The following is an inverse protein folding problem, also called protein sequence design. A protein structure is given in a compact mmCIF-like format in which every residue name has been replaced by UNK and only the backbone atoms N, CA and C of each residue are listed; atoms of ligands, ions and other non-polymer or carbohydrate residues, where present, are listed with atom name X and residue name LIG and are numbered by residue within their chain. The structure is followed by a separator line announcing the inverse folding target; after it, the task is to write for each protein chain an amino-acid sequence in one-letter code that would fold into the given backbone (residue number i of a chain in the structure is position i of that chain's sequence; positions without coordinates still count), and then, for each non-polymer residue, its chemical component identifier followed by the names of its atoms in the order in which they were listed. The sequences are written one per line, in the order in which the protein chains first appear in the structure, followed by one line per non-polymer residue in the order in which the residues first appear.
data_IF_810407462530
#
_entry.id   IF_810407462530
#
_cell.length_a   1.000
_cell.length_b   1.000
_cell.length_c   1.000
_cell.angle_alpha   90.00
_cell.angle_beta   90.00
_cell.angle_gamma   90.00
#
_symmetry.space_group_name_H-M   'P 1'
#
loop_
_entity.id
_entity.type
_entity.pdbx_description
1 polymer ?
#
# COMPACT_ATOMS: atom_id res chain seq x y z
N UNK A 1 25.83 -41.26 26.56
CA UNK A 1 25.31 -39.88 26.76
C UNK A 1 24.97 -39.94 25.52
N UNK A 2 23.90 -39.16 24.65
CA UNK A 2 24.01 -39.35 23.17
C UNK A 2 23.09 -37.95 23.26
N UNK A 3 24.11 -36.81 23.15
CA UNK A 3 24.07 -35.73 22.72
C UNK A 3 23.43 -35.44 21.13
N UNK A 4 21.74 -34.62 21.17
CA UNK A 4 21.47 -34.36 20.15
C UNK A 4 21.51 -33.15 19.49
N UNK A 5 22.18 -32.58 18.64
CA UNK A 5 22.29 -31.26 17.90
C UNK A 5 21.14 -30.89 16.75
N UNK A 6 20.21 -29.74 17.72
CA UNK A 6 19.41 -29.31 17.05
C UNK A 6 20.00 -28.79 15.66
N UNK A 7 19.66 -29.15 14.46
CA UNK A 7 20.12 -28.14 13.47
C UNK A 7 18.94 -27.21 12.99
N UNK A 8 19.00 -26.12 13.36
CA UNK A 8 17.92 -24.95 12.86
C UNK A 8 18.49 -24.74 11.66
N UNK A 9 17.78 -25.24 10.64
CA UNK A 9 17.65 -24.97 9.16
C UNK A 9 16.89 -23.33 9.64
N UNK A 10 17.64 -22.24 9.37
CA UNK A 10 16.79 -21.10 8.93
C UNK A 10 16.34 -21.76 7.47
N UNK A 11 15.17 -21.70 7.17
CA UNK A 11 14.48 -21.65 6.11
C UNK A 11 14.49 -20.20 5.65
N UNK A 12 15.34 -19.56 5.08
CA UNK A 12 15.29 -18.03 4.40
C UNK A 12 13.72 -18.71 3.63
N UNK A 13 12.69 -18.24 3.94
CA UNK A 13 11.08 -17.90 3.59
C UNK A 13 10.97 -17.33 2.49
N UNK A 14 12.05 -17.44 1.12
CA UNK A 14 11.35 -16.60 -0.10
C UNK A 14 9.81 -17.49 -0.24
N UNK A 15 9.16 -16.31 0.43
CA UNK A 15 7.40 -17.10 0.48
C UNK A 15 7.67 -16.48 -1.44
N UNK A 16 7.56 -18.01 -1.99
CA UNK A 16 7.10 -17.76 -3.38
C UNK A 16 5.76 -17.83 -3.14
N UNK A 17 5.36 -16.31 -3.32
CA UNK A 17 4.11 -15.47 -4.10
C UNK A 17 4.30 -16.63 -5.32
N UNK A 18 3.07 -17.36 -5.11
CA UNK A 18 2.98 -18.10 -6.55
C UNK A 18 2.17 -17.10 -7.14
N UNK A 19 2.65 -16.38 -8.20
CA UNK A 19 2.25 -15.33 -8.63
C UNK A 19 0.81 -15.74 -9.31
N UNK A 20 -0.20 -15.03 -8.83
CA UNK A 20 -1.40 -15.47 -9.60
C UNK A 20 -1.05 -15.76 -10.56
N UNK A 21 -1.03 -17.29 -11.25
CA UNK A 21 -1.64 -17.94 -12.54
C UNK A 21 -2.77 -17.26 -12.98
N UNK A 22 -2.36 -15.89 -14.13
CA UNK A 22 -3.43 -15.19 -14.84
C UNK A 22 -4.17 -15.87 -15.76
N UNK A 23 -5.60 -16.50 -15.20
CA UNK A 23 -6.24 -17.41 -16.38
C UNK A 23 -6.72 -16.64 -17.23
N UNK A 24 -6.68 -16.53 -18.31
CA UNK A 24 -7.13 -15.82 -19.51
C UNK A 24 -8.13 -16.94 -19.80
N UNK A 25 -8.88 -16.29 -20.37
CA UNK A 25 -10.33 -17.30 -21.43
C UNK A 25 -9.57 -18.11 -22.53
N UNK A 26 -8.38 -17.15 -23.18
CA UNK A 26 -7.72 -17.65 -24.20
C UNK A 26 -7.14 -19.14 -24.19
N UNK A 27 -7.60 -19.69 -24.75
CA UNK A 27 -7.30 -21.41 -25.41
C UNK A 27 -5.68 -21.67 -24.86
N UNK A 28 -4.77 -20.67 -25.96
CA UNK A 28 -3.71 -20.81 -26.33
C UNK A 28 -2.59 -20.38 -24.61
N UNK A 29 -3.70 -19.78 -23.72
CA UNK A 29 -2.89 -19.87 -23.11
C UNK A 29 -2.13 -20.86 -21.85
N UNK A 30 -3.37 -21.89 -21.89
CA UNK A 30 -2.99 -23.41 -21.07
C UNK A 30 -1.36 -23.96 -22.20
N UNK A 31 -1.17 -23.42 -23.23
CA UNK A 31 0.06 -23.69 -23.67
C UNK A 31 1.32 -22.47 -23.53
N UNK A 32 1.25 -21.82 -23.18
CA UNK A 32 2.04 -20.72 -22.74
C UNK A 32 3.17 -20.79 -21.38
N UNK A 33 4.28 -21.52 -22.14
CA UNK A 33 5.48 -21.61 -20.87
C UNK A 33 6.00 -20.39 -20.19
N UNK A 34 5.44 -19.79 -18.80
CA UNK A 34 6.01 -19.09 -18.03
C UNK A 34 7.68 -19.31 -17.66
N UNK A 35 8.96 -18.33 -17.84
CA UNK A 35 10.55 -18.84 -17.34
C UNK A 35 10.15 -18.50 -15.90
N UNK A 36 10.86 -19.25 -15.52
CA UNK A 36 10.73 -19.60 -14.00
C UNK A 36 11.31 -18.47 -12.72
N UNK A 37 12.15 -17.35 -13.33
CA UNK A 37 12.31 -15.98 -12.59
C UNK A 37 11.06 -14.74 -13.01
N UNK A 38 9.82 -15.23 -13.65
CA UNK A 38 8.78 -14.50 -14.30
C UNK A 38 7.78 -13.88 -13.23
N UNK A 39 7.16 -13.14 -12.65
CA UNK A 39 5.96 -12.76 -12.12
C UNK A 39 4.59 -13.21 -13.19
N UNK A 40 4.71 -13.88 -14.37
CA UNK A 40 3.56 -14.59 -15.40
C UNK A 40 3.79 -13.27 -16.34
N UNK A 41 2.18 -13.65 -17.04
CA UNK A 41 1.70 -12.35 -18.06
C UNK A 41 0.39 -12.99 -18.33
N UNK A 42 -0.19 -11.75 -18.96
CA UNK A 42 -2.18 -11.94 -19.12
C UNK A 42 -1.54 -11.29 -21.23
N UNK A 43 -2.99 -12.06 -21.52
CA UNK A 43 -3.64 -11.71 -22.66
C UNK A 43 -4.27 -10.80 -23.01
N UNK A 44 -3.94 -10.04 -24.13
CA UNK A 44 -4.91 -9.12 -24.82
C UNK A 44 -7.02 -9.99 -25.19
N UNK A 45 -7.57 -9.19 -25.31
CA UNK A 45 -9.29 -10.37 -25.03
C UNK A 45 -8.92 -10.69 -27.06
N UNK A 46 -8.55 -10.47 -27.62
CA UNK A 46 -8.14 -10.96 -29.11
C UNK A 46 -7.08 -12.12 -28.84
N UNK A 47 -6.84 -12.53 -27.69
CA UNK A 47 -6.03 -13.66 -27.80
C UNK A 47 -4.48 -13.62 -28.55
N UNK A 48 -4.06 -12.11 -29.18
CA UNK A 48 -2.98 -12.19 -29.94
C UNK A 48 -1.32 -11.94 -29.10
N UNK A 49 -2.06 -11.29 -28.25
CA UNK A 49 -0.94 -10.52 -27.23
C UNK A 49 -0.63 -10.93 -26.24
N UNK A 50 0.43 -11.55 -26.01
CA UNK A 50 1.08 -11.55 -24.56
C UNK A 50 1.92 -10.48 -23.98
N UNK A 51 0.97 -9.82 -22.61
CA UNK A 51 2.12 -8.92 -22.06
C UNK A 51 2.75 -9.78 -21.15
N UNK A 52 3.91 -9.70 -20.93
CA UNK A 52 4.88 -10.09 -20.02
C UNK A 52 4.98 -9.11 -18.65
N UNK A 53 5.09 -9.21 -17.61
CA UNK A 53 5.09 -9.01 -16.32
C UNK A 53 6.82 -8.67 -15.95
N UNK A 54 7.33 -7.69 -15.12
CA UNK A 54 8.25 -7.74 -14.88
C UNK A 54 8.91 -9.45 -14.06
N UNK A 55 10.07 -9.62 -14.12
CA UNK A 55 10.41 -10.67 -13.01
C UNK A 55 10.26 -10.57 -11.70
N UNK A 56 10.29 -11.59 -11.11
CA UNK A 56 10.05 -11.75 -9.82
C UNK A 56 11.36 -10.76 -8.96
N UNK A 57 12.28 -11.48 -9.50
CA UNK A 57 14.08 -11.07 -8.99
C UNK A 57 14.57 -9.94 -10.12
N UNK A 58 15.04 -9.14 -9.60
CA UNK A 58 16.15 -8.32 -10.55
C UNK A 58 17.40 -8.39 -9.77
N UNK A 59 18.15 -8.13 -10.53
CA UNK A 59 19.70 -7.97 -9.97
C UNK A 59 20.23 -7.03 -9.86
N UNK A 60 20.81 -6.38 -8.59
CA UNK A 60 21.66 -5.34 -8.23
C UNK A 60 23.28 -5.23 -7.98
N UNK A 61 23.67 -4.26 -8.54
CA UNK A 61 25.52 -4.26 -8.44
C UNK A 61 26.04 -2.93 -7.96
N UNK A 62 26.92 -2.96 -6.97
CA UNK A 62 27.53 -1.84 -6.58
C UNK A 62 28.08 -1.26 -7.45
N UNK A 63 28.17 -0.20 -8.17
CA UNK A 63 28.92 0.97 -8.47
C UNK A 63 29.76 1.52 -8.45
N UNK A 64 29.68 2.08 -7.42
CA UNK A 64 30.12 3.74 -6.28
C UNK A 64 30.51 3.54 -4.56
N UNK A 65 31.79 3.71 -4.49
CA UNK A 65 31.68 3.72 -3.33
C UNK A 65 32.41 4.97 -2.65
N UNK A 66 31.99 5.94 -1.53
CA UNK A 66 32.87 6.87 -0.97
C UNK A 66 32.80 6.63 0.43
N UNK A 67 33.95 6.84 1.35
CA UNK A 67 34.35 6.83 2.36
C UNK A 67 33.73 8.52 3.26
N UNK A 68 33.43 8.02 4.43
CA UNK A 68 32.85 8.77 5.32
C UNK A 68 33.39 8.74 6.43
N UNK A 69 33.04 9.15 7.72
CA UNK A 69 33.83 9.72 9.11
C UNK A 69 34.00 7.94 9.50
N UNK A 70 34.56 6.61 9.43
CA UNK A 70 34.68 5.61 9.61
C UNK A 70 35.38 5.40 11.06
N UNK A 71 36.36 6.46 11.63
CA UNK A 71 37.37 7.10 12.95
C UNK A 71 36.36 6.23 14.01
N UNK A 72 34.66 6.81 13.64
CA UNK A 72 34.08 6.72 14.90
C UNK A 72 33.56 5.38 15.38
N UNK A 73 33.48 4.47 14.06
CA UNK A 73 33.03 3.00 14.28
C UNK A 73 33.45 2.57 15.57
N UNK A 74 34.56 2.52 16.59
CA UNK A 74 34.74 1.96 17.68
C UNK A 74 33.66 2.57 19.19
N UNK A 75 32.66 3.89 18.57
CA UNK A 75 32.03 4.48 19.69
C UNK A 75 30.71 3.72 19.30
N UNK A 76 30.51 3.28 17.73
CA UNK A 76 29.11 2.60 17.22
C UNK A 76 29.19 1.68 18.07
N UNK A 77 30.16 0.28 17.76
CA UNK A 77 30.46 -1.01 18.27
C UNK A 77 30.31 -0.71 20.12
N UNK A 78 30.59 0.38 20.75
CA UNK A 78 30.48 0.33 21.86
C UNK A 78 28.73 0.62 22.41
N UNK A 79 28.43 1.47 21.60
CA UNK A 79 27.09 1.96 21.73
C UNK A 79 26.02 0.51 21.39
N UNK A 80 26.15 -0.39 20.39
CA UNK A 80 25.40 -0.97 20.32
C UNK A 80 25.57 -2.31 20.80
N UNK A 81 26.64 -2.50 21.97
CA UNK A 81 26.75 -3.82 22.42
C UNK A 81 26.21 -3.10 23.82
N UNK A 82 25.72 -2.10 24.40
CA UNK A 82 25.56 -1.24 25.47
C UNK A 82 23.53 -1.30 25.21
N UNK A 83 23.44 -1.26 24.36
CA UNK A 83 21.91 -1.21 23.34
C UNK A 83 21.34 -2.78 23.79
N UNK A 84 22.00 -3.57 23.04
CA UNK A 84 22.09 -5.12 23.25
C UNK A 84 21.85 -5.30 24.63
N UNK A 85 22.57 -5.40 25.63
CA UNK A 85 22.52 -5.50 26.69
C UNK A 85 21.42 -4.95 27.86
N UNK A 86 20.94 -3.91 27.44
CA UNK A 86 19.63 -3.40 27.75
C UNK A 86 18.59 -3.62 27.44
N UNK A 87 18.54 -4.07 25.97
CA UNK A 87 17.68 -4.76 25.34
C UNK A 87 17.19 -6.41 25.77
N UNK A 88 18.37 -6.56 26.33
CA UNK A 88 18.20 -8.30 27.15
C UNK A 88 17.57 -7.71 28.59
N UNK A 89 18.10 -7.02 29.11
CA UNK A 89 17.41 -6.93 30.38
C UNK A 89 15.92 -6.40 30.36
N UNK A 90 15.75 -4.99 29.32
CA UNK A 90 14.15 -4.91 29.30
C UNK A 90 13.04 -6.27 28.79
N UNK A 91 13.67 -7.12 27.69
CA UNK A 91 12.76 -8.31 27.47
C UNK A 91 13.01 -9.57 28.87
N UNK A 92 14.22 -9.57 29.65
CA UNK A 92 14.13 -10.43 30.81
C UNK A 92 13.09 -9.62 31.88
N UNK A 93 13.11 -8.15 32.45
CA UNK A 93 12.09 -7.98 32.69
C UNK A 93 10.58 -8.25 32.24
N UNK A 94 10.10 -7.76 31.30
CA UNK A 94 9.27 -8.09 30.74
C UNK A 94 8.87 -9.79 31.00
N UNK A 95 9.77 -10.54 30.69
CA UNK A 95 8.99 -11.85 30.76
C UNK A 95 8.96 -12.32 32.39
N UNK A 96 10.06 -11.88 33.34
CA UNK A 96 9.51 -11.88 34.51
C UNK A 96 8.65 -10.88 35.22
N UNK A 97 7.93 -10.33 34.61
CA UNK A 97 7.09 -9.37 35.00
C UNK A 97 7.54 -8.95 36.30
N UNK A 98 8.64 -8.25 36.14
CA UNK A 98 9.16 -7.14 37.17
C UNK A 98 8.50 -5.90 37.43
N UNK A 99 8.72 -5.23 38.58
CA UNK A 99 8.06 -3.79 38.79
C UNK A 99 7.97 -3.03 37.62
N UNK A 100 7.37 -1.92 37.54
CA UNK A 100 7.27 -1.04 36.15
C UNK A 100 8.25 -0.13 36.41
N UNK A 101 8.70 0.12 37.58
CA UNK A 101 10.08 0.97 37.93
C UNK A 101 11.24 0.59 37.56
N UNK A 102 11.56 -0.60 37.90
CA UNK A 102 13.12 -1.00 36.76
C UNK A 102 12.93 -1.15 35.29
N UNK A 103 11.20 -1.46 35.04
CA UNK A 103 11.59 -1.09 32.98
C UNK A 103 11.93 0.21 32.93
N UNK A 104 10.93 0.76 33.75
CA UNK A 104 11.15 2.76 33.36
C UNK A 104 12.72 3.15 33.75
N UNK A 105 13.46 2.22 34.40
CA UNK A 105 14.80 3.02 34.64
C UNK A 105 15.62 2.86 33.62
N UNK A 106 14.98 1.33 33.10
CA UNK A 106 15.58 0.80 32.04
C UNK A 106 15.59 1.19 30.53
N UNK A 107 14.33 1.92 30.35
CA UNK A 107 14.02 2.86 29.19
C UNK A 107 15.00 4.33 29.49
N UNK A 108 14.53 4.54 30.77
CA UNK A 108 15.39 6.36 30.52
C UNK A 108 16.65 5.93 30.46
N UNK A 109 17.55 4.86 30.74
CA UNK A 109 18.80 5.22 30.41
C UNK A 109 19.29 4.32 28.81
N UNK A 110 17.87 3.97 27.60
CA UNK A 110 18.22 3.49 27.08
C UNK A 110 18.21 5.06 25.75
N UNK A 111 17.08 5.83 26.44
CA UNK A 111 16.84 7.25 26.03
C UNK A 111 18.02 8.32 26.48
N UNK A 112 18.99 8.11 27.23
CA UNK A 112 19.90 9.23 27.63
C UNK A 112 20.96 8.10 27.14
N UNK A 113 21.04 7.39 26.53
CA UNK A 113 22.25 6.73 25.55
C UNK A 113 22.10 6.93 24.46
N UNK A 114 20.82 6.67 24.04
CA UNK A 114 20.42 7.50 22.36
C UNK A 114 20.66 8.87 22.37
N UNK A 115 20.40 9.68 23.31
CA UNK A 115 21.09 10.97 23.41
C UNK A 115 22.82 11.39 23.18
N UNK A 116 22.85 10.78 24.05
CA UNK A 116 24.47 10.92 24.26
C UNK A 116 24.99 10.95 22.67
N UNK A 117 24.73 9.35 22.20
CA UNK A 117 25.23 8.82 21.04
C UNK A 117 24.48 9.94 19.47
N UNK A 118 23.65 10.72 19.71
CA UNK A 118 22.39 11.16 18.25
C UNK A 118 23.16 11.60 17.67
N UNK A 119 24.38 11.96 17.65
CA UNK A 119 25.00 12.52 16.55
C UNK A 119 25.88 11.36 15.41
N UNK A 120 26.29 9.93 16.19
CA UNK A 120 26.26 9.16 15.16
C UNK A 120 25.53 8.71 14.07
N UNK A 121 24.21 8.75 14.66
CA UNK A 121 23.00 8.62 13.28
C UNK A 121 22.87 9.54 12.38
N UNK A 122 23.46 10.61 12.64
CA UNK A 122 23.18 11.51 11.77
C UNK A 122 24.75 11.79 11.22
N UNK A 123 25.50 11.40 11.51
CA UNK A 123 27.26 11.68 10.56
C UNK A 123 27.09 10.23 9.52
N UNK A 124 27.61 11.06 8.25
CA UNK A 124 27.75 10.24 6.99
C UNK A 124 29.22 9.05 7.57
N UNK A 125 28.70 7.82 7.05
CA UNK A 125 30.07 7.12 7.11
C UNK A 125 30.28 6.25 5.85
N UNK A 126 29.19 6.18 4.80
CA UNK A 126 29.63 5.93 3.75
C UNK A 126 28.59 6.23 2.37
N UNK A 127 28.94 6.77 1.42
CA UNK A 127 28.22 6.06 0.39
C UNK A 127 28.31 5.23 -0.45
N UNK A 128 27.16 4.64 -1.08
CA UNK A 128 27.26 3.59 -2.02
C UNK A 128 26.68 3.92 -3.41
N UNK A 129 26.41 3.49 -4.51
CA UNK A 129 26.21 3.68 -5.54
C UNK A 129 25.64 2.43 -6.11
N UNK A 130 24.36 2.11 -6.48
CA UNK A 130 23.65 0.92 -6.48
C UNK A 130 22.79 1.02 -7.72
N UNK A 131 23.54 0.21 -9.04
CA UNK A 131 22.59 0.14 -10.05
C UNK A 131 21.69 -1.14 -9.97
N UNK A 132 20.29 -1.31 -10.31
CA UNK A 132 19.19 -2.21 -10.22
C UNK A 132 19.16 -2.69 -11.56
N UNK A 133 18.82 -3.55 -11.96
CA UNK A 133 18.52 -4.19 -13.50
C UNK A 133 17.28 -4.61 -13.29
N UNK A 134 16.02 -4.55 -13.82
CA UNK A 134 14.87 -5.05 -13.55
C UNK A 134 14.92 -6.44 -14.57
N UNK A 135 15.76 -6.81 -15.13
CA UNK A 135 15.88 -7.60 -16.22
C UNK A 135 15.02 -7.91 -17.30
N UNK A 136 14.05 -6.82 -17.61
CA UNK A 136 12.64 -7.29 -18.49
C UNK A 136 13.22 -7.80 -19.72
N UNK A 137 14.13 -7.57 -20.52
CA UNK A 137 14.52 -7.48 -21.75
C UNK A 137 15.18 -9.32 -21.74
N UNK A 138 15.46 -9.63 -20.85
CA UNK A 138 15.92 -11.12 -20.78
C UNK A 138 15.37 -11.60 -20.08
N UNK A 139 13.74 -11.91 -19.57
CA UNK A 139 12.74 -12.19 -19.07
C UNK A 139 12.28 -12.21 -20.53
N UNK A 140 11.62 -11.04 -21.40
CA UNK A 140 11.01 -11.63 -22.45
C UNK A 140 11.38 -12.30 -23.59
N UNK A 141 12.91 -11.81 -23.53
CA UNK A 141 13.35 -13.20 -24.15
C UNK A 141 13.23 -14.50 -24.12
N UNK A 142 13.41 -15.27 -22.74
CA UNK A 142 13.21 -16.03 -22.37
C UNK A 142 11.67 -16.63 -22.59
N UNK A 143 10.72 -15.38 -22.53
CA UNK A 143 9.19 -15.97 -23.14
C UNK A 143 8.94 -16.10 -24.53
N UNK A 144 9.72 -15.43 -25.53
CA UNK A 144 9.80 -15.86 -27.15
C UNK A 144 10.52 -17.16 -27.58
N UNK A 145 11.43 -17.45 -26.68
CA UNK A 145 12.38 -19.10 -26.75
C UNK A 145 11.09 -19.90 -26.52
N UNK A 146 10.63 -20.13 -25.32
CA UNK A 146 9.51 -20.80 -25.02
C UNK A 146 8.32 -21.22 -25.12
N UNK A 147 7.79 -20.14 -26.18
CA UNK A 147 6.45 -19.95 -26.73
C UNK A 147 6.80 -19.35 -28.19
N UNK A 148 7.65 -19.81 -28.80
CA UNK A 148 7.62 -20.07 -30.31
C UNK A 148 7.30 -21.14 -31.08
N UNK A 149 6.15 -20.45 -32.09
CA UNK A 149 5.61 -20.93 -32.56
C UNK A 149 3.46 -20.61 -32.18
N UNK A 150 3.49 -20.47 -30.93
CA UNK A 150 2.07 -20.01 -30.55
C UNK A 150 1.63 -19.19 -31.62
N UNK A 151 1.95 -18.37 -32.34
CA UNK A 151 1.61 -17.35 -33.24
C UNK A 151 0.71 -15.89 -32.41
N UNK A 152 1.36 -15.86 -31.37
CA UNK A 152 1.35 -14.86 -30.61
C UNK A 152 2.41 -13.56 -30.43
N UNK A 153 1.96 -12.53 -30.19
CA UNK A 153 3.00 -10.98 -30.41
C UNK A 153 3.07 -11.05 -29.09
N UNK A 154 4.55 -11.22 -28.42
CA UNK A 154 4.80 -11.29 -26.72
C UNK A 154 5.74 -9.99 -26.46
N UNK A 155 5.37 -9.03 -25.95
CA UNK A 155 5.30 -8.29 -25.43
C UNK A 155 5.67 -7.16 -23.92
N UNK A 156 6.59 -6.38 -23.53
CA UNK A 156 6.38 -5.86 -22.13
C UNK A 156 5.15 -5.61 -21.67
N UNK A 157 4.67 -5.66 -20.12
CA UNK A 157 3.60 -4.59 -20.22
C UNK A 157 4.15 -3.33 -19.60
N UNK A 158 3.28 -2.10 -20.10
CA UNK A 158 3.82 -0.81 -20.14
C UNK A 158 3.47 -0.67 -18.29
N UNK A 159 4.74 0.02 -17.88
CA UNK A 159 4.70 0.25 -16.48
C UNK A 159 4.50 1.91 -16.52
N UNK A 160 3.44 1.98 -15.33
CA UNK A 160 2.55 3.31 -14.93
C UNK A 160 2.99 4.08 -14.11
N UNK A 161 3.56 3.36 -12.89
CA UNK A 161 4.28 3.74 -11.75
C UNK A 161 5.28 2.85 -10.68
N UNK A 162 6.70 3.10 -11.00
CA UNK A 162 7.96 2.65 -10.31
C UNK A 162 8.07 3.39 -9.10
N UNK A 163 7.89 2.70 -7.82
CA UNK A 163 8.56 3.12 -6.28
C UNK A 163 9.52 2.00 -6.02
N UNK A 164 10.72 2.40 -5.78
CA UNK A 164 11.75 1.65 -5.08
C UNK A 164 11.85 2.20 -3.66
N UNK A 165 11.48 0.59 -2.98
CA UNK A 165 10.91 0.87 -1.19
C UNK A 165 12.54 0.35 -0.89
N UNK A 166 12.91 0.43 0.10
CA UNK A 166 13.78 0.81 0.81
C UNK A 166 13.57 -0.42 2.02
N UNK A 167 13.57 -1.56 2.62
CA UNK A 167 13.07 -2.32 3.89
C UNK A 167 14.25 -2.44 4.67
N UNK A 168 14.67 -1.97 5.84
CA UNK A 168 15.29 -2.17 6.61
C UNK A 168 15.28 -3.70 8.03
N UNK A 169 16.02 -4.22 8.51
CA UNK A 169 15.20 -5.50 9.35
C UNK A 169 14.79 -4.48 10.37
N UNK A 170 13.87 -5.44 10.54
CA UNK A 170 13.29 -5.06 12.19
C UNK A 170 13.84 -4.99 13.47
N UNK A 171 15.00 -6.02 13.49
CA UNK A 171 15.61 -6.05 14.35
C UNK A 171 17.14 -5.05 14.91
N UNK A 172 17.04 -3.98 13.41
CA UNK A 172 17.57 -2.98 13.93
C UNK A 172 16.91 -1.91 14.50
N UNK A 173 17.44 -1.46 15.25
CA UNK A 173 16.54 -0.13 16.43
C UNK A 173 16.09 0.60 15.74
N UNK A 174 14.95 1.40 15.35
CA UNK A 174 14.21 2.46 14.60
C UNK A 174 15.19 3.95 14.47
N UNK A 175 16.01 4.19 15.74
CA UNK A 175 16.83 5.24 15.45
C UNK A 175 18.35 5.28 15.17
N UNK A 176 18.84 3.85 14.21
CA UNK A 176 20.06 3.59 13.69
C UNK A 176 19.89 3.69 12.58
N UNK A 177 18.18 4.05 12.23
CA UNK A 177 18.24 3.98 10.60
C UNK A 177 19.33 4.14 9.54
N UNK A 178 19.43 3.75 8.81
CA UNK A 178 20.70 4.31 7.40
C UNK A 178 19.59 5.32 7.09
N UNK A 179 20.21 6.82 6.67
CA UNK A 179 19.65 7.85 5.91
C UNK A 179 19.63 7.57 4.64
N UNK A 180 17.89 7.38 3.96
CA UNK A 180 18.03 7.85 2.79
C UNK A 180 17.90 9.13 2.25
N UNK A 181 18.61 9.40 1.69
CA UNK A 181 19.16 10.82 1.14
C UNK A 181 18.30 11.30 -0.12
N UNK A 182 17.17 10.10 -1.05
CA UNK A 182 16.45 9.79 -2.04
C UNK A 182 15.38 9.12 -1.63
N UNK A 183 13.88 9.73 -1.25
CA UNK A 183 13.13 9.22 -2.23
C UNK A 183 13.18 9.48 -3.74
N UNK A 184 13.87 8.08 -4.46
CA UNK A 184 13.91 8.18 -5.78
C UNK A 184 12.31 8.49 -6.18
N UNK A 185 11.71 9.35 -6.56
CA UNK A 185 10.55 9.25 -7.30
C UNK A 185 11.12 9.11 -8.79
N UNK A 186 11.02 7.78 -9.79
CA UNK A 186 11.81 7.05 -10.85
C UNK A 186 10.97 8.03 -11.69
N UNK A 187 10.95 9.39 -11.78
CA UNK A 187 10.77 10.26 -13.29
C UNK A 187 10.42 9.47 -14.15
N UNK A 188 9.30 9.10 -14.23
CA UNK A 188 8.41 9.19 -15.37
C UNK A 188 8.35 7.33 -15.92
N UNK A 189 7.81 6.85 -14.90
CA UNK A 189 8.10 4.97 -15.01
C UNK A 189 7.82 4.50 -16.69
N UNK A 190 6.87 5.56 -17.32
CA UNK A 190 7.25 5.17 -18.94
C UNK A 190 8.21 5.06 -19.41
N UNK A 191 9.30 5.66 -19.34
CA UNK A 191 10.77 6.00 -20.17
C UNK A 191 11.73 5.19 -19.38
N UNK A 192 11.12 3.99 -17.94
CA UNK A 192 11.98 3.21 -17.64
C UNK A 192 12.59 2.06 -18.89
N UNK A 193 11.97 1.74 -19.56
CA UNK A 193 12.08 0.70 -20.70
C UNK A 193 12.51 -0.46 -19.98
N UNK A 194 13.63 -1.14 -20.54
CA UNK A 194 14.44 -2.10 -20.37
C UNK A 194 14.68 -2.44 -18.66
N UNK A 195 15.02 -0.81 -18.26
CA UNK A 195 14.52 -1.27 -16.65
C UNK A 195 15.69 -1.16 -15.86
N UNK A 196 16.89 -0.11 -15.94
CA UNK A 196 18.02 -0.09 -15.12
C UNK A 196 17.65 1.00 -14.68
N UNK A 197 17.71 1.28 -13.14
CA UNK A 197 17.87 2.63 -12.51
C UNK A 197 19.26 2.28 -11.43
N UNK A 198 19.48 3.79 -11.43
CA UNK A 198 20.75 3.85 -10.16
C UNK A 198 20.25 4.46 -8.91
N UNK A 199 20.83 4.20 -7.97
CA UNK A 199 20.20 4.68 -6.46
C UNK A 199 21.73 5.31 -5.56
N UNK A 200 21.58 6.09 -5.02
CA UNK A 200 22.67 6.56 -3.84
C UNK A 200 22.54 6.33 -2.54
N UNK A 201 22.97 5.24 -1.73
CA UNK A 201 22.92 5.22 -0.42
C UNK A 201 23.87 6.40 0.66
N UNK A 202 23.38 6.68 1.22
CA UNK A 202 24.16 7.48 1.91
C UNK A 202 24.17 6.84 3.57
N UNK A 203 24.66 6.09 4.05
CA UNK A 203 24.99 5.26 4.99
C UNK A 203 25.59 5.88 6.25
N UNK A 204 24.82 5.97 7.33
CA UNK A 204 25.28 6.64 8.59
C UNK A 204 26.15 5.76 8.62
N UNK A 205 27.27 5.94 10.06
CA UNK A 205 28.33 5.18 10.86
C UNK A 205 27.53 3.91 11.03
N UNK A 206 26.45 3.88 11.91
CA UNK A 206 25.51 2.87 11.69
C UNK A 206 25.60 1.40 10.82
N UNK A 207 25.00 2.15 9.42
CA UNK A 207 25.28 0.98 8.12
C UNK A 207 26.32 0.82 7.56
N UNK A 208 27.37 2.06 7.71
CA UNK A 208 28.88 1.53 6.95
C UNK A 208 29.82 1.08 8.32
N UNK A 209 29.52 1.08 9.59
CA UNK A 209 30.50 0.22 10.03
C UNK A 209 30.68 -0.98 10.03
N UNK A 210 29.30 -1.67 9.65
CA UNK A 210 29.22 -3.28 9.75
C UNK A 210 29.89 -3.47 7.94
N UNK A 211 30.66 -2.67 7.27
CA UNK A 211 31.32 -2.68 5.55
C UNK A 211 32.60 -2.87 5.86
N UNK A 212 33.28 -2.21 7.10
CA UNK A 212 34.26 -1.95 7.60
C UNK A 212 35.20 -3.43 7.27
N UNK A 213 36.52 -3.26 6.51
CA UNK A 213 37.31 -4.74 6.82
C UNK A 213 38.27 -4.55 8.33
N UNK A 214 38.00 -5.80 8.89
CA UNK A 214 38.39 -6.10 10.45
C UNK A 214 39.53 -5.58 10.55
N UNK A 215 40.58 -6.07 9.67
CA UNK A 215 41.90 -6.09 9.70
C UNK A 215 42.54 -4.41 8.91
N UNK A 216 42.24 -4.48 8.14
CA UNK A 216 42.71 -2.71 7.46
C UNK A 216 41.94 -1.49 8.44
N UNK A 217 40.68 -1.73 8.47
CA UNK A 217 39.75 -1.06 9.31
C UNK A 217 39.53 0.60 8.35
N UNK A 218 39.80 -0.08 6.90
CA UNK A 218 39.08 0.73 5.93
C UNK A 218 37.78 -0.05 4.98
N UNK A 219 37.11 1.09 4.48
CA UNK A 219 36.32 0.39 3.47
C UNK A 219 36.91 -0.85 2.72
N UNK A 220 36.11 -1.53 1.74
CA UNK A 220 36.54 -2.65 1.08
C UNK A 220 36.79 -1.56 -0.34
N UNK A 221 38.12 -2.14 -1.25
CA UNK A 221 37.42 -1.74 -2.51
C UNK A 221 36.38 -1.87 -3.08
N UNK A 222 35.90 -3.16 -2.97
CA UNK A 222 34.55 -3.69 -3.35
C UNK A 222 33.67 -4.35 -2.54
N UNK A 223 32.60 -3.76 -2.39
CA UNK A 223 31.12 -3.83 -2.07
C UNK A 223 30.34 -4.49 -2.65
N UNK A 224 29.91 -5.66 -2.07
CA UNK A 224 28.88 -6.57 -3.00
C UNK A 224 27.47 -6.13 -2.11
N UNK A 225 26.49 -6.23 -3.54
CA UNK A 225 25.23 -6.30 -3.00
C UNK A 225 25.04 -7.54 -1.54
N UNK A 226 25.59 -8.52 -1.42
CA UNK A 226 25.54 -9.52 -0.33
C UNK A 226 25.81 -8.50 0.95
N UNK A 227 26.93 -7.42 0.70
CA UNK A 227 27.12 -7.05 1.58
C UNK A 227 26.37 -6.41 2.59
N UNK A 228 25.41 -5.91 1.23
CA UNK A 228 24.70 -4.72 2.03
C UNK A 228 23.35 -5.37 2.30
N UNK A 229 23.22 -6.50 2.26
CA UNK A 229 22.22 -7.50 2.28
C UNK A 229 22.07 -7.56 4.06
N UNK A 230 20.72 -6.87 4.58
CA UNK A 230 20.46 -6.95 6.01
C UNK A 230 20.64 -5.51 6.50
N UNK A 231 21.36 -4.68 5.69
CA UNK A 231 21.02 -3.13 6.42
C UNK A 231 20.09 -2.49 5.44
N UNK A 232 19.87 -2.90 4.11
CA UNK A 232 18.64 -2.69 3.23
C UNK A 232 18.35 -3.89 2.47
N UNK A 233 17.52 -3.90 2.48
CA UNK A 233 16.34 -4.73 1.10
C UNK A 233 15.67 -3.98 0.07
N UNK A 234 16.22 -3.89 -0.98
CA UNK A 234 15.64 -2.74 -2.17
C UNK A 234 14.25 -3.82 -2.73
N UNK A 235 13.47 -3.17 -2.63
CA UNK A 235 12.60 -3.46 -3.66
C UNK A 235 11.97 -2.28 -4.45
N UNK A 236 11.26 -3.03 -5.63
CA UNK A 236 10.59 -1.84 -6.51
C UNK A 236 9.25 -2.78 -6.65
N UNK A 237 8.00 -1.26 -5.98
CA UNK A 237 6.52 -1.79 -6.09
C UNK A 237 6.30 -0.74 -7.62
N UNK A 238 5.82 -1.59 -8.40
CA UNK A 238 5.38 -1.05 -9.69
C UNK A 238 3.96 -1.49 -9.79
N UNK A 239 3.63 -0.29 -10.79
CA UNK A 239 2.17 -0.56 -11.55
C UNK A 239 2.04 -0.65 -13.17
N UNK A 240 0.75 -1.11 -12.92
CA UNK A 240 0.16 -1.31 -14.63
C UNK A 240 -0.91 -1.48 -14.57
N UNK A 241 -1.67 -0.93 -15.92
CA UNK A 241 -2.78 -0.73 -16.35
C UNK A 241 -3.30 -2.01 -17.69
N UNK A 242 -4.74 -2.75 -17.05
CA UNK A 242 -4.90 -3.91 -18.46
C UNK A 242 -5.84 -3.27 -18.55
N UNK A 243 -6.43 -3.04 -19.59
CA UNK A 243 -7.95 -2.89 -20.11
C UNK A 243 -9.12 -3.48 -20.00
N UNK A 244 -9.85 -3.16 -19.43
CA UNK A 244 -10.90 -4.05 -19.28
C UNK A 244 -12.41 -3.42 -19.69
N UNK A 245 -12.86 -4.51 -19.95
CA UNK A 245 -14.25 -4.35 -20.40
C UNK A 245 -14.78 -5.15 -19.33
N UNK A 246 -16.31 -4.41 -18.20
CA UNK A 246 -17.29 -4.78 -17.61
C UNK A 246 -18.66 -4.37 -18.08
N UNK A 247 -19.79 -4.80 -17.73
CA UNK A 247 -20.60 -4.40 -17.70
C UNK A 247 -20.96 -5.21 -16.33
N UNK A 248 -22.13 -3.77 -15.32
CA UNK A 248 -22.56 -3.90 -14.15
C UNK A 248 -23.90 -3.64 -14.64
N UNK A 249 -24.86 -4.69 -13.47
CA UNK A 249 -26.41 -4.33 -12.81
C UNK A 249 -26.24 -3.58 -11.34
N UNK A 250 -26.56 -2.33 -11.12
CA UNK A 250 -26.98 -1.89 -9.60
C UNK A 250 -28.22 -1.57 -9.53
N UNK A 251 -28.65 -2.13 -8.88
CA UNK A 251 -30.05 -2.37 -8.10
C UNK A 251 -30.08 -1.88 -6.70
N UNK A 252 -30.82 -0.10 -6.76
CA UNK A 252 -30.76 -0.30 -5.24
C UNK A 252 -32.17 0.81 -5.14
N UNK A 253 -32.46 0.88 -3.74
CA UNK A 253 -33.73 1.53 -3.35
C UNK A 253 -33.23 2.68 -2.32
N UNK A 254 -33.77 3.53 -3.04
CA UNK A 254 -33.17 5.34 -2.75
C UNK A 254 -34.22 5.50 -1.08
N UNK A 255 -35.39 4.83 -0.84
CA UNK A 255 -36.13 4.95 0.10
C UNK A 255 -35.35 3.85 1.06
N UNK A 256 -34.89 3.19 1.38
CA UNK A 256 -34.59 1.95 2.00
C UNK A 256 -33.18 2.63 2.32
N UNK A 257 -32.22 3.14 1.53
CA UNK A 257 -31.07 3.95 1.97
C UNK A 257 -31.30 5.22 2.82
N UNK A 258 -32.25 5.71 2.81
CA UNK A 258 -32.74 7.23 3.57
C UNK A 258 -33.95 6.43 5.28
N UNK A 259 -33.95 5.45 4.91
CA UNK A 259 -34.23 4.81 6.00
C UNK A 259 -33.48 4.32 6.99
N UNK A 260 -32.50 3.84 6.54
CA UNK A 260 -31.42 3.47 7.30
C UNK A 260 -30.19 4.59 7.44
N UNK A 261 -30.45 5.84 6.98
CA UNK A 261 -29.54 6.47 7.50
C UNK A 261 -30.14 6.95 8.60
N UNK A 262 -31.87 7.43 8.47
CA UNK A 262 -32.68 7.96 9.38
C UNK A 262 -32.51 6.89 11.05
N UNK A 263 -32.72 5.51 10.76
CA UNK A 263 -32.13 4.75 11.86
C UNK A 263 -31.05 5.37 12.27
N UNK A 264 -30.22 4.93 11.49
CA UNK A 264 -28.69 5.00 11.94
C UNK A 264 -27.83 6.56 12.73
N UNK A 265 -28.76 7.61 12.48
CA UNK A 265 -29.08 8.86 13.37
C UNK A 265 -29.80 8.68 14.79
N UNK A 266 -31.05 8.35 14.77
CA UNK A 266 -32.12 8.46 15.54
C UNK A 266 -31.54 7.42 17.06
N UNK A 267 -30.59 6.91 17.27
CA UNK A 267 -29.83 6.04 18.44
C UNK A 267 -29.21 7.06 19.49
N UNK A 268 -29.01 8.67 19.35
CA UNK A 268 -28.18 9.33 20.27
C UNK A 268 -27.59 10.74 19.89
N UNK A 269 -28.33 11.18 19.06
CA UNK A 269 -28.48 12.85 19.00
C UNK A 269 -27.54 13.07 18.21
N UNK A 270 -26.34 12.49 17.66
CA UNK A 270 -25.25 12.77 16.82
C UNK A 270 -25.01 11.45 15.72
N UNK A 271 -24.87 11.69 14.54
CA UNK A 271 -24.13 11.03 13.67
C UNK A 271 -22.98 10.68 13.96
N UNK A 272 -22.57 9.53 14.23
CA UNK A 272 -21.60 8.65 14.73
C UNK A 272 -20.56 8.56 12.48
N UNK A 273 -19.66 9.39 12.57
CA UNK A 273 -18.61 8.39 11.63
C UNK A 273 -18.22 7.35 11.36
N UNK A 274 -18.41 6.44 12.35
CA UNK A 274 -18.44 5.28 12.24
C UNK A 274 -19.88 4.92 11.34
N UNK A 275 -20.35 5.36 11.54
CA UNK A 275 -21.98 4.82 10.59
C UNK A 275 -22.51 5.30 9.39
N UNK A 276 -21.84 6.56 8.95
CA UNK A 276 -21.68 6.82 7.45
C UNK A 276 -20.38 5.82 6.71
N UNK A 277 -19.26 5.49 7.20
CA UNK A 277 -18.65 4.36 6.80
C UNK A 277 -18.78 2.95 6.65
N UNK A 278 -19.61 2.57 7.92
CA UNK A 278 -19.70 0.95 7.96
C UNK A 278 -20.89 0.77 7.28
N UNK A 279 -22.03 1.92 6.64
CA UNK A 279 -23.25 2.16 5.59
C UNK A 279 -22.57 2.09 4.28
N UNK A 280 -21.27 2.66 3.90
CA UNK A 280 -20.17 2.77 2.51
C UNK A 280 -19.29 1.50 2.31
N UNK A 281 -18.37 1.11 3.50
CA UNK A 281 -17.56 -0.29 3.46
C UNK A 281 -17.71 -1.54 3.31
N UNK A 282 -19.06 -1.53 4.06
CA UNK A 282 -19.62 -3.25 4.00
C UNK A 282 -20.07 -3.67 3.51
N UNK A 283 -19.58 -4.64 2.60
CA UNK A 283 -19.90 -4.89 1.37
C UNK A 283 -21.17 -5.52 1.08
N UNK A 284 -21.65 -5.88 2.06
CA UNK A 284 -22.96 -6.40 2.40
C UNK A 284 -24.46 -5.35 2.92
N UNK A 285 -24.40 -4.68 1.92
CA UNK A 285 -25.41 -3.68 1.87
C UNK A 285 -26.67 -4.45 1.90
N UNK A 286 -27.15 -5.70 2.53
CA UNK A 286 -28.69 -6.24 2.35
C UNK A 286 -29.62 -5.13 2.17
N UNK A 287 -30.84 -5.64 1.30
CA UNK A 287 -32.14 -4.62 1.08
C UNK A 287 -31.96 -3.34 0.87
N UNK A 288 -30.62 -2.80 0.32
CA UNK A 288 -31.15 -1.46 0.18
C UNK A 288 -29.66 -1.31 -1.56
N UNK A 289 -28.81 -2.17 -1.67
CA UNK A 289 -28.00 -1.92 -2.70
C UNK A 289 -27.58 -3.32 -2.85
N UNK A 290 -27.78 -3.49 -4.42
CA UNK A 290 -26.77 -4.95 -4.71
C UNK A 290 -26.13 -4.44 -6.01
N UNK A 291 -24.85 -5.01 -6.23
CA UNK A 291 -24.53 -4.97 -7.77
C UNK A 291 -24.02 -6.42 -8.54
N UNK A 292 -24.43 -6.72 -9.09
CA UNK A 292 -24.09 -7.61 -10.05
C UNK A 292 -23.08 -7.00 -10.93
N UNK A 293 -22.11 -7.99 -11.70
CA UNK A 293 -20.84 -7.55 -12.71
C UNK A 293 -20.55 -8.37 -13.05
N UNK A 294 -20.57 -8.24 -14.55
CA UNK A 294 -19.74 -9.44 -15.61
C UNK A 294 -18.19 -8.74 -15.76
N UNK A 295 -17.71 -9.58 -16.08
CA UNK A 295 -16.21 -9.25 -16.62
C UNK A 295 -15.78 -10.20 -17.67
N UNK A 296 -14.56 -9.67 -18.45
CA UNK A 296 -14.06 -10.35 -19.86
C UNK A 296 -13.01 -11.23 -18.56
N UNK A 297 -12.77 -10.81 -17.78
CA UNK A 297 -11.28 -10.83 -16.92
C UNK A 297 -11.67 -11.20 -15.51
N UNK A 298 -11.59 -12.16 -14.67
CA UNK A 298 -12.04 -12.46 -13.31
C UNK A 298 -11.50 -11.90 -12.56
N UNK A 299 -10.37 -11.39 -12.59
CA UNK A 299 -9.22 -10.55 -12.16
C UNK A 299 -9.06 -8.87 -11.72
N UNK A 300 -10.00 -8.67 -12.88
CA UNK A 300 -10.75 -6.96 -12.61
C UNK A 300 -12.22 -7.58 -11.83
N UNK A 301 -12.49 -8.16 -12.23
CA UNK A 301 -13.93 -8.44 -11.68
C UNK A 301 -14.32 -7.95 -10.13
N UNK A 302 -13.30 -8.43 -9.06
CA UNK A 302 -13.40 -8.36 -7.69
C UNK A 302 -12.84 -6.99 -7.34
N UNK A 303 -11.83 -6.76 -7.70
CA UNK A 303 -11.29 -5.43 -7.74
C UNK A 303 -12.57 -3.80 -8.43
N UNK A 304 -12.40 -3.77 -9.46
CA UNK A 304 -14.18 -3.18 -10.20
C UNK A 304 -15.03 -3.49 -9.38
N UNK A 305 -15.18 -4.17 -8.81
CA UNK A 305 -16.95 -4.54 -8.00
C UNK A 305 -16.64 -4.13 -7.19
N UNK A 306 -15.69 -3.92 -6.18
CA UNK A 306 -15.13 -3.21 -5.18
C UNK A 306 -15.39 -1.94 -5.25
N UNK A 307 -14.64 -1.22 -6.01
CA UNK A 307 -14.50 0.23 -6.41
C UNK A 307 -15.67 1.15 -7.03
N UNK A 308 -16.54 0.01 -7.89
CA UNK A 308 -17.59 0.64 -8.40
C UNK A 308 -18.68 0.57 -7.15
N UNK A 309 -18.71 -0.27 -6.54
CA UNK A 309 -19.57 -0.66 -5.58
C UNK A 309 -19.49 0.70 -4.10
N UNK A 310 -18.25 0.88 -4.33
CA UNK A 310 -18.09 2.58 -2.87
C UNK A 310 -18.45 3.59 -3.88
N UNK A 311 -18.50 3.99 -4.94
CA UNK A 311 -17.99 4.89 -6.02
C UNK A 311 -19.86 4.95 -6.09
N UNK A 312 -20.95 4.14 -6.50
CA UNK A 312 -22.01 4.07 -6.47
C UNK A 312 -22.73 4.44 -5.56
N UNK A 313 -22.63 3.96 -4.08
CA UNK A 313 -22.76 4.29 -2.66
C UNK A 313 -22.65 5.21 -2.44
N UNK A 314 -21.79 6.04 -2.52
CA UNK A 314 -21.29 7.80 -2.51
C UNK A 314 -22.41 8.42 -3.23
N UNK A 315 -22.24 8.52 -4.60
CA UNK A 315 -23.06 9.05 -5.58
C UNK A 315 -24.56 8.89 -4.57
N UNK A 316 -25.10 7.32 -4.46
CA UNK A 316 -26.35 7.48 -4.02
C UNK A 316 -26.48 8.42 -2.05
N UNK A 317 -25.46 7.86 -2.05
CA UNK A 317 -25.93 8.39 -0.17
C UNK A 317 -25.82 10.04 -0.59
N UNK A 318 -25.08 10.64 -1.46
CA UNK A 318 -24.94 12.20 -2.06
C UNK A 318 -26.45 12.46 -2.50
N UNK A 319 -26.93 11.84 -3.40
CA UNK A 319 -28.33 12.08 -4.53
C UNK A 319 -29.26 11.94 -2.85
N UNK A 320 -29.27 11.03 -2.43
CA UNK A 320 -30.28 10.36 -0.85
C UNK A 320 -30.47 12.19 0.00
N UNK A 321 -29.06 12.32 0.79
CA UNK A 321 -29.03 13.36 1.37
C UNK A 321 -29.70 15.40 0.68
N UNK A 322 -29.36 15.23 -0.95
CA UNK A 322 -29.73 16.47 -1.55
C UNK A 322 -31.10 16.36 -1.57
N UNK A 323 -31.92 14.76 -1.80
CA UNK A 323 -33.00 14.97 -2.26
C UNK A 323 -34.03 15.35 -0.76
N UNK A 324 -33.55 14.86 0.44
CA UNK A 324 -34.37 15.24 1.93
C UNK A 324 -33.72 16.27 1.91
N UNK A 325 -32.83 16.93 1.66
CA UNK A 325 -32.67 18.69 2.08
C UNK A 325 -33.12 19.57 1.52
N UNK A 326 -33.66 18.97 -0.11
CA UNK A 326 -34.63 19.59 -1.15
C UNK A 326 -35.77 19.12 -0.75
N UNK A 327 -36.44 18.31 -0.35
CA UNK A 327 -37.75 17.61 0.48
C UNK A 327 -38.12 18.68 1.77
N UNK A 328 -37.03 19.05 2.36
CA UNK A 328 -37.26 19.70 4.09
C UNK A 328 -37.29 21.36 3.40
N UNK A 329 -36.22 21.77 2.78
CA UNK A 329 -36.04 23.51 2.45
C UNK A 329 -36.37 23.89 1.74
N UNK A 330 -37.15 23.46 0.27
CA UNK A 330 -37.68 23.79 -0.97
C UNK A 330 -36.89 24.30 -1.88
N UNK A 331 -35.38 24.22 -1.91
CA UNK A 331 -34.18 24.73 -2.32
C UNK A 331 -33.48 23.72 -2.48
N UNK A 332 -32.82 23.95 -3.92
CA UNK A 332 -31.60 22.77 -3.97
C UNK A 332 -30.71 23.35 -3.43
N UNK A 333 -29.50 22.67 -2.04
CA UNK A 333 -28.42 23.71 -1.55
C UNK A 333 -27.15 23.55 -2.72
N UNK A 334 -27.22 24.49 -2.92
CA UNK A 334 -25.97 24.64 -3.41
C UNK A 334 -24.74 24.11 -2.67
N UNK A 335 -23.58 23.23 -3.73
CA UNK A 335 -22.89 22.80 -3.11
C UNK A 335 -22.25 23.81 -2.11
N UNK A 336 -22.04 23.28 -0.66
CA UNK A 336 -21.40 24.02 -0.06
C UNK A 336 -19.93 24.55 0.05
N UNK A 337 -19.70 25.80 -0.81
CA UNK A 337 -18.64 26.32 -0.55
C UNK A 337 -18.25 26.56 0.95
N UNK A 338 -16.82 26.15 2.05
CA UNK A 338 -16.53 25.52 3.02
C UNK A 338 -16.88 26.98 3.87
N UNK A 339 -18.04 27.25 3.94
CA UNK A 339 -18.89 28.66 5.11
C UNK A 339 -18.27 28.07 6.85
N UNK A 340 -17.39 28.69 7.46
CA UNK A 340 -18.02 28.55 9.11
C UNK A 340 -19.13 28.14 9.82
N UNK A 341 -19.06 27.04 10.14
CA UNK A 341 -20.36 26.41 10.88
C UNK A 341 -20.81 27.01 12.36
N UNK A 342 -22.03 26.96 12.53
CA UNK A 342 -22.70 26.88 13.78
C UNK A 342 -22.80 26.12 14.64
N UNK A 343 -22.68 26.19 16.47
CA UNK A 343 -22.06 25.66 17.50
C UNK A 343 -22.73 24.44 17.88
N UNK A 344 -22.98 23.41 16.82
CA UNK A 344 -23.53 22.20 17.55
C UNK A 344 -22.67 21.38 16.75
N UNK A 345 -22.58 19.87 17.99
CA UNK A 345 -21.55 18.93 17.73
C UNK A 345 -21.05 17.97 16.10
N UNK A 346 -22.18 18.28 15.77
CA UNK A 346 -22.03 17.52 14.11
C UNK A 346 -21.26 18.34 13.58
N UNK A 347 -21.31 19.59 13.61
CA UNK A 347 -20.66 20.81 12.45
C UNK A 347 -19.16 20.34 13.03
N UNK A 348 -18.71 20.68 14.24
CA UNK A 348 -17.77 20.61 14.66
C UNK A 348 -16.51 19.03 14.38
N UNK A 349 -17.76 17.81 14.29
CA UNK A 349 -17.12 16.81 13.46
C UNK A 349 -17.30 16.93 12.13
N UNK A 350 -18.21 17.53 11.12
CA UNK A 350 -17.87 17.72 9.92
C UNK A 350 -16.68 18.56 9.44
N UNK A 351 -15.95 19.87 10.52
CA UNK A 351 -15.02 20.28 10.25
C UNK A 351 -13.79 19.77 10.72
N UNK A 352 -13.81 18.51 11.45
CA UNK A 352 -12.84 17.73 11.93
C UNK A 352 -12.49 16.48 10.44
N UNK A 353 -13.63 16.85 9.67
CA UNK A 353 -13.51 15.55 8.52
C UNK A 353 -12.98 16.55 7.53
N UNK A 354 -13.27 17.74 7.79
CA UNK A 354 -12.74 18.57 6.67
C UNK A 354 -11.37 18.68 6.42
N UNK A 355 -10.85 18.79 7.66
CA UNK A 355 -9.29 18.58 7.82
C UNK A 355 -8.63 17.22 7.55
N UNK A 356 -9.41 15.98 6.77
CA UNK A 356 -8.68 15.15 6.56
C UNK A 356 -8.48 14.68 5.03
N UNK A 357 -7.66 15.04 4.48
CA UNK A 357 -6.97 14.91 2.83
C UNK A 357 -7.84 13.96 2.40
N UNK A 358 -8.28 12.65 2.83
CA UNK A 358 -8.71 11.53 2.22
C UNK A 358 -10.76 11.75 2.03
N UNK A 359 -10.80 11.66 0.48
CA UNK A 359 -12.17 11.80 -0.38
C UNK A 359 -13.32 11.49 0.42
N UNK A 360 -13.64 10.21 1.08
CA UNK A 360 -14.24 9.83 2.03
C UNK A 360 -14.46 10.48 3.27
N UNK A 361 -13.22 11.36 4.05
CA UNK A 361 -13.60 12.68 5.11
C UNK A 361 -14.35 13.65 4.54
N UNK A 362 -14.31 13.92 3.14
CA UNK A 362 -14.50 15.30 3.16
C UNK A 362 -16.25 15.05 3.04
N UNK A 363 -16.61 13.33 1.87
CA UNK A 363 -17.92 12.93 2.18
C UNK A 363 -18.79 12.56 3.46
N UNK A 364 -17.62 12.68 4.14
CA UNK A 364 -18.57 12.54 5.71
C UNK A 364 -18.65 13.80 6.27
N UNK A 365 -17.76 14.49 6.02
CA UNK A 365 -18.32 16.37 6.27
C UNK A 365 -19.33 17.30 6.12
N UNK A 366 -19.57 16.55 4.74
CA UNK A 366 -21.22 17.25 4.18
C UNK A 366 -22.32 16.18 4.39
N UNK A 367 -22.10 15.23 4.78
CA UNK A 367 -23.15 14.24 5.07
C UNK A 367 -23.01 14.46 7.18
N UNK A 368 -22.41 15.10 7.47
CA UNK A 368 -22.65 15.56 9.08
C UNK A 368 -23.20 16.68 9.04
N UNK A 369 -22.68 18.10 8.18
CA UNK A 369 -23.55 19.08 8.28
C UNK A 369 -25.11 18.95 7.75
N UNK A 370 -25.06 18.35 7.13
CA UNK A 370 -26.44 17.82 6.65
C UNK A 370 -27.57 17.00 7.32
N UNK A 371 -26.85 16.08 8.01
CA UNK A 371 -27.33 15.18 8.72
C UNK A 371 -28.26 15.62 10.00
N UNK A 372 -27.23 16.66 10.48
CA UNK A 372 -27.46 17.83 11.78
C UNK A 372 -28.89 18.72 11.80
N UNK A 373 -28.65 19.51 10.63
CA UNK A 373 -29.75 20.18 10.02
C UNK A 373 -30.82 19.33 9.47
N UNK A 374 -31.33 18.24 9.07
CA UNK A 374 -32.24 17.60 8.49
C UNK A 374 -33.06 16.79 9.69
N UNK A 375 -32.35 15.73 10.14
CA UNK A 375 -33.27 15.00 11.51
C UNK A 375 -34.69 15.73 11.96
N UNK A 376 -34.50 16.81 12.61
CA UNK A 376 -35.32 17.49 13.26
C UNK A 376 -37.08 17.53 12.81
N UNK A 377 -37.12 17.08 11.67
CA UNK A 377 -38.77 17.40 11.10
C UNK A 377 -39.45 15.74 10.36
N UNK A 378 -39.84 14.81 11.04
CA UNK A 378 -40.37 13.69 10.82
C UNK A 378 -41.48 13.30 9.51
N UNK A 379 -42.19 14.08 9.45
CA UNK A 379 -43.27 14.21 7.89
C UNK A 379 -42.77 14.55 6.91
N UNK A 380 -41.74 15.39 6.75
CA UNK A 380 -41.11 15.31 5.06
C UNK A 380 -40.04 14.59 4.68
N UNK A 381 -39.25 14.11 5.80
CA UNK A 381 -38.69 12.50 5.65
C UNK A 381 -39.07 11.64 5.21
N UNK A 382 -40.52 11.62 6.30
CA UNK A 382 -40.93 10.13 5.89
C UNK A 382 -42.12 10.01 4.38
N UNK A 383 -42.15 11.03 3.82
CA UNK A 383 -42.68 11.59 2.64
C UNK A 383 -41.74 11.29 1.24
N UNK A 384 -40.21 11.71 1.62
CA UNK A 384 -39.09 11.32 1.03
C UNK A 384 -38.97 9.92 0.98
N UNK A 385 -39.09 9.05 1.64
CA UNK A 385 -38.82 7.77 2.07
C UNK A 385 -40.18 6.99 1.31
N UNK A 386 -41.11 7.80 1.35
CA UNK A 386 -42.07 6.56 0.97
C UNK A 386 -42.20 7.27 -0.76
N UNK A 387 -41.93 7.73 -1.07
CA UNK A 387 -41.90 8.48 -2.39
C UNK A 387 -40.57 7.76 -3.45
N UNK A 388 -39.83 7.50 -2.66
CA UNK A 388 -38.49 7.19 -3.18
C UNK A 388 -38.23 5.42 -2.73
N UNK A 389 -39.16 4.77 -2.31
CA UNK A 389 -39.28 3.25 -1.79
C UNK A 389 -39.56 2.57 -3.07
N UNK A 390 -38.74 2.18 -4.02
CA UNK A 390 -38.66 1.66 -5.35
C UNK A 390 -37.50 1.25 -5.56
N UNK A 391 -37.38 0.02 -6.09
CA UNK A 391 -35.85 -0.52 -6.62
C UNK A 391 -35.61 0.24 -7.90
N UNK A 392 -34.70 0.47 -8.04
CA UNK A 392 -34.25 1.71 -9.56
C UNK A 392 -32.97 0.84 -10.00
N UNK A 393 -33.11 0.19 -11.03
CA UNK A 393 -32.09 -0.28 -11.98
C UNK A 393 -31.04 0.44 -13.12
N UNK A 394 -29.72 0.41 -12.93
CA UNK A 394 -28.58 1.23 -13.48
C UNK A 394 -27.71 0.25 -13.95
N UNK A 395 -27.98 -0.09 -15.38
CA UNK A 395 -27.14 -1.11 -16.33
C UNK A 395 -25.81 -0.03 -16.87
N UNK A 396 -24.36 -0.39 -16.86
CA UNK A 396 -23.62 0.51 -17.73
C UNK A 396 -22.69 -0.62 -17.60
N UNK A 397 -21.96 -0.69 -19.26
CA UNK A 397 -20.83 -1.61 -20.17
C UNK A 397 -19.82 0.31 -19.47
N UNK A 398 -19.21 -0.40 -19.03
CA UNK A 398 -17.56 0.06 -18.90
C UNK A 398 -16.49 -0.75 -19.43
N UNK A 399 -15.58 0.39 -20.01
CA UNK A 399 -14.36 0.30 -20.58
C UNK A 399 -13.16 1.32 -20.15
N UNK A 400 -12.91 0.92 -19.13
CA UNK A 400 -11.51 1.20 -18.32
C UNK A 400 -10.11 0.42 -17.90
N UNK A 401 -9.08 1.41 -17.67
CA UNK A 401 -8.13 0.87 -17.43
C UNK A 401 -8.49 -0.06 -16.15
N UNK A 402 -7.81 -0.83 -15.63
CA UNK A 402 -7.86 -1.54 -14.00
C UNK A 402 -6.14 -1.46 -13.81
N UNK A 403 -6.01 -0.48 -12.54
CA UNK A 403 -4.35 -0.63 -12.19
C UNK A 403 -4.31 -1.77 -11.32
N UNK A 404 -3.59 -2.48 -11.77
CA UNK A 404 -2.75 -3.93 -11.10
C UNK A 404 -1.47 -3.46 -10.30
N UNK A 405 -1.31 -4.06 -9.11
CA UNK A 405 0.11 -3.66 -8.41
C UNK A 405 1.04 -4.85 -8.61
N UNK A 406 2.69 -4.84 -8.52
CA UNK A 406 3.07 -5.96 -8.08
C UNK A 406 4.76 -5.29 -7.45
N UNK A 407 4.84 -6.55 -6.86
CA UNK A 407 6.61 -5.65 -6.27
C UNK A 407 7.95 -6.90 -6.60
N UNK A 408 9.09 -6.50 -6.90
CA UNK A 408 9.78 -7.28 -7.24
C UNK A 408 10.75 -6.82 -6.20
N UNK A 409 11.60 -7.69 -5.95
CA UNK A 409 13.03 -7.54 -5.00
C UNK A 409 14.08 -7.53 -5.67
N UNK A 410 15.07 -7.28 -5.00
CA UNK A 410 16.45 -6.93 -5.71
C UNK A 410 17.24 -8.32 -4.53
N UNK A 411 17.94 -9.17 -4.79
CA UNK A 411 18.43 -10.11 -3.52
C UNK A 411 18.60 -11.59 -3.81
N UNK A 412 20.36 -12.08 -4.57
CA UNK A 412 20.58 -13.34 -4.10
C UNK A 412 21.63 -13.07 -3.20
#
# INVERSE_FOLDING_TARGET
MKHWALFSILLSGSAMAAGPQFSTTCEVAKDVRVPGNSQGFFMSSDCKTIFVLPPAQGTETVTGRTSGNLDRCQEVRTLNKSLGEINKQIQTAIKGKIEDAVLTDLYKRRKQLLSEYGDLSNTLGASVEINFDMAVDANLQKFRQYNDGLGVNIVPVSLKELKLKWNQKPDQDPDMRVAFNQDLPVADANNIGSGSFSARLDLSLFGACPLRDPFTKEMPERIRASDLAGLVTPNVSYKYEVGANYTYVARYNRGALARKIRESSSSGGFFKTSTSSSLIETAESTGWFSLEMKCDDSRVCDQAKTETALQIKQRLMQEVLDGIALAKFGVPMAPVESGTPGKNGASTAADGLRKCAHPYCQAGAVILDIASATFGGSSKTDTYISTNDHVSEERVDVTTPVAFSGIMGFGK
#
